data_IF_956859466178
#
_entry.id   IF_956859466178
#
_cell.length_a   1.000
_cell.length_b   1.000
_cell.length_c   1.000
_cell.angle_alpha   90.00
_cell.angle_beta   90.00
_cell.angle_gamma   90.00
#
_symmetry.space_group_name_H-M   'P 1'
#
loop_
_entity.id
_entity.type
_entity.pdbx_description
1 polymer ?
#
# COMPACT_ATOMS: atom_id res chain seq x y z
N UNK A 1 -2.76 21.00 60.90
CA UNK A 1 -2.03 19.74 61.15
C UNK A 1 -1.92 18.97 60.12
N UNK A 2 -0.97 18.94 59.03
CA UNK A 2 0.29 18.74 59.06
C UNK A 2 0.25 16.88 58.54
N UNK A 3 0.68 16.92 57.49
CA UNK A 3 1.61 14.90 57.03
C UNK A 3 1.84 15.68 56.13
N UNK A 4 2.83 15.67 55.01
CA UNK A 4 4.02 15.53 54.71
C UNK A 4 4.02 13.95 53.78
N UNK A 5 4.18 14.61 52.45
CA UNK A 5 5.01 13.85 51.34
C UNK A 5 5.13 12.91 51.36
N UNK A 6 5.24 11.72 50.21
CA UNK A 6 6.41 10.56 49.98
C UNK A 6 6.31 10.67 48.79
N UNK A 7 7.25 10.99 47.70
CA UNK A 7 7.55 10.67 45.82
C UNK A 7 7.63 9.27 46.31
N UNK A 8 7.50 8.32 45.30
CA UNK A 8 7.75 7.01 44.88
C UNK A 8 7.60 6.91 43.68
N UNK A 9 8.40 7.70 42.68
CA UNK A 9 8.24 7.40 41.34
C UNK A 9 9.18 6.01 40.96
N UNK A 10 7.74 5.31 40.41
CA UNK A 10 8.32 4.19 39.94
C UNK A 10 8.36 4.23 38.36
N UNK A 11 9.52 4.75 37.50
CA UNK A 11 9.49 4.95 36.39
C UNK A 11 9.06 3.18 36.00
N UNK A 12 8.20 2.90 35.53
CA UNK A 12 8.14 1.50 34.87
C UNK A 12 8.71 2.04 33.22
N UNK A 13 10.17 1.31 32.78
CA UNK A 13 10.93 1.15 31.61
C UNK A 13 10.11 0.36 31.15
N UNK A 14 9.04 0.32 30.47
CA UNK A 14 8.42 -0.37 29.21
C UNK A 14 9.58 -0.36 28.00
N UNK A 15 10.59 -1.77 27.99
CA UNK A 15 11.22 -1.86 26.76
C UNK A 15 10.37 -1.86 25.88
N UNK A 16 10.10 -1.11 25.21
CA UNK A 16 10.10 -0.82 23.50
C UNK A 16 10.71 -2.23 23.01
N UNK A 17 10.28 -3.30 22.64
CA UNK A 17 10.69 -4.41 21.56
C UNK A 17 10.26 -3.52 20.03
N UNK A 18 11.00 -2.85 19.49
CA UNK A 18 10.54 -1.82 18.66
C UNK A 18 11.27 -3.55 17.49
N UNK A 19 9.96 -4.15 17.46
CA UNK A 19 9.94 -5.01 16.12
C UNK A 19 10.01 -4.40 14.62
N UNK A 20 11.54 -4.03 14.26
CA UNK A 20 11.43 -3.41 13.25
C UNK A 20 11.48 -4.60 12.29
N UNK A 21 10.25 -4.64 11.77
CA UNK A 21 9.64 -5.74 10.80
C UNK A 21 9.83 -5.11 9.72
N UNK A 22 11.17 -4.98 9.05
CA UNK A 22 11.31 -4.89 7.64
C UNK A 22 10.26 -5.81 6.85
N UNK A 23 9.07 -5.52 6.68
CA UNK A 23 8.05 -6.85 6.19
C UNK A 23 8.55 -7.13 4.56
N UNK A 24 9.55 -8.09 4.92
CA UNK A 24 10.00 -8.69 3.56
C UNK A 24 8.29 -9.38 3.35
N UNK A 25 8.06 -9.12 1.53
CA UNK A 25 6.76 -9.66 0.66
C UNK A 25 6.49 -10.69 1.10
N UNK A 26 5.25 -11.32 2.16
CA UNK A 26 5.41 -12.90 2.12
C UNK A 26 6.57 -13.51 1.07
N UNK A 27 7.04 -14.80 1.00
CA UNK A 27 7.70 -15.12 0.52
C UNK A 27 6.96 -15.69 -1.05
N UNK A 28 5.94 -15.83 -0.62
CA UNK A 28 4.43 -15.76 -2.19
C UNK A 28 4.62 -14.89 -2.60
N UNK A 29 4.04 -13.58 -2.15
CA UNK A 29 4.17 -12.78 -2.90
C UNK A 29 5.03 -12.30 -4.36
N UNK A 30 6.38 -13.05 -3.68
CA UNK A 30 7.73 -12.35 -3.92
C UNK A 30 7.76 -13.78 -5.40
N UNK A 31 7.65 -15.04 -5.24
CA UNK A 31 6.92 -16.24 -5.84
C UNK A 31 6.09 -15.96 -7.64
N UNK A 32 4.82 -15.31 -6.73
CA UNK A 32 3.85 -14.86 -7.73
C UNK A 32 4.46 -13.59 -8.88
N UNK A 33 5.09 -13.41 -8.47
CA UNK A 33 5.99 -11.73 -9.12
C UNK A 33 6.56 -12.46 -10.61
N UNK A 34 6.97 -13.87 -10.18
CA UNK A 34 8.15 -14.15 -11.01
C UNK A 34 7.44 -15.33 -11.71
N UNK A 35 6.07 -15.64 -12.02
CA UNK A 35 5.30 -16.87 -11.83
C UNK A 35 4.73 -16.92 -13.81
N UNK A 36 5.70 -17.04 -14.25
CA UNK A 36 4.90 -17.40 -15.52
C UNK A 36 4.34 -18.25 -16.09
N UNK A 37 2.81 -19.06 -15.16
CA UNK A 37 2.36 -20.24 -15.97
C UNK A 37 1.63 -19.37 -16.57
N UNK A 38 0.74 -20.44 -17.62
CA UNK A 38 -0.24 -19.98 -18.49
C UNK A 38 -1.63 -19.64 -17.74
N UNK A 39 -1.87 -19.74 -16.54
CA UNK A 39 -3.22 -19.74 -15.63
C UNK A 39 -2.61 -18.46 -14.85
N UNK A 40 -1.28 -17.52 -15.32
CA UNK A 40 -0.91 -16.21 -14.91
C UNK A 40 -1.82 -15.41 -14.48
N UNK A 41 -2.48 -15.30 -15.27
CA UNK A 41 -3.96 -14.10 -15.72
C UNK A 41 -5.01 -13.91 -14.71
N UNK A 42 -5.67 -15.75 -14.58
CA UNK A 42 -5.96 -16.24 -13.63
C UNK A 42 -5.99 -15.98 -12.15
N UNK A 43 -5.22 -16.58 -12.09
CA UNK A 43 -4.43 -16.19 -11.08
C UNK A 43 -4.52 -15.09 -10.11
N UNK A 44 -3.74 -14.01 -10.97
CA UNK A 44 -3.62 -12.69 -10.15
C UNK A 44 -5.04 -12.25 -9.87
N UNK A 45 -6.22 -12.38 -11.17
CA UNK A 45 -7.36 -11.96 -11.17
C UNK A 45 -7.98 -12.56 -9.68
N UNK A 46 -8.03 -13.79 -9.77
CA UNK A 46 -8.84 -14.20 -8.46
C UNK A 46 -8.27 -14.00 -6.95
N UNK A 47 -6.97 -13.28 -6.95
CA UNK A 47 -5.98 -12.96 -6.10
C UNK A 47 -7.00 -11.50 -5.61
N UNK A 48 -6.46 -10.69 -6.89
CA UNK A 48 -6.90 -9.60 -6.77
C UNK A 48 -9.01 -8.87 -5.92
N UNK A 49 -9.39 -9.88 -6.58
CA UNK A 49 -11.38 -10.19 -6.74
C UNK A 49 -11.40 -10.76 -4.74
N UNK A 50 -10.43 -11.43 -4.66
CA UNK A 50 -10.30 -11.55 -2.86
C UNK A 50 -10.06 -10.20 -2.17
N UNK A 51 -9.33 -9.07 -2.61
CA UNK A 51 -9.05 -7.94 -2.24
C UNK A 51 -9.87 -6.57 -2.41
N UNK A 52 -10.48 -7.32 -3.97
CA UNK A 52 -11.41 -6.04 -4.27
C UNK A 52 -11.30 -5.07 -5.15
N UNK A 53 -9.93 -4.24 -4.13
CA UNK A 53 -9.90 -3.46 -5.04
C UNK A 53 -8.05 -3.33 -5.36
N UNK A 54 -8.16 -1.87 -6.28
CA UNK A 54 -6.57 -1.85 -6.80
C UNK A 54 -6.74 -0.44 -6.66
N UNK A 55 -5.68 -0.06 -5.80
CA UNK A 55 -5.40 1.63 -5.76
C UNK A 55 -3.80 1.73 -7.03
N UNK A 56 -4.35 2.64 -7.55
CA UNK A 56 -3.13 3.62 -9.03
C UNK A 56 -3.18 5.10 -8.45
N UNK A 57 -1.88 5.37 -8.41
CA UNK A 57 -1.01 6.89 -8.95
C UNK A 57 -0.98 7.15 -9.99
N UNK A 58 -1.27 7.87 -10.74
CA UNK A 58 -1.38 8.13 -11.94
C UNK A 58 -1.10 9.88 -12.26
N UNK A 59 -0.37 10.17 -13.71
CA UNK A 59 -0.04 11.24 -14.39
C UNK A 59 -1.10 11.22 -15.36
N UNK A 60 -2.42 10.79 -16.16
CA UNK A 60 -3.20 10.47 -16.96
C UNK A 60 -4.45 11.09 -16.53
N UNK A 61 -4.87 11.74 -17.78
CA UNK A 61 -5.74 12.52 -17.63
C UNK A 61 -7.22 11.89 -17.42
N UNK A 62 -7.73 12.81 -16.76
CA UNK A 62 -9.22 12.31 -15.68
C UNK A 62 -10.25 11.09 -16.69
N UNK A 63 -10.31 11.94 -17.83
CA UNK A 63 -10.83 11.20 -18.96
C UNK A 63 -10.52 9.78 -19.05
N UNK A 64 -8.85 9.71 -19.40
CA UNK A 64 -8.12 8.33 -19.51
C UNK A 64 -8.27 7.29 -18.45
N UNK A 65 -8.63 8.06 -17.02
CA UNK A 65 -8.71 7.16 -15.90
C UNK A 65 -9.93 6.80 -16.17
N UNK A 66 -10.67 7.55 -16.01
CA UNK A 66 -12.39 6.73 -16.03
C UNK A 66 -12.62 6.01 -16.66
N UNK A 67 -11.95 5.97 -18.21
CA UNK A 67 -12.36 4.92 -18.85
C UNK A 67 -11.10 3.72 -18.66
N UNK A 68 -10.46 3.86 -18.33
CA UNK A 68 -9.30 2.36 -17.71
C UNK A 68 -9.80 1.73 -16.18
N UNK A 69 -10.61 2.75 -15.46
CA UNK A 69 -11.17 2.29 -14.57
C UNK A 69 -12.38 1.52 -14.41
N UNK A 70 -13.37 2.08 -15.49
CA UNK A 70 -14.11 1.57 -15.91
C UNK A 70 -14.06 0.03 -16.66
N UNK A 71 -12.99 0.06 -17.79
CA UNK A 71 -13.23 -0.98 -18.63
C UNK A 71 -12.02 -2.24 -17.80
N UNK A 72 -11.41 -1.89 -16.64
CA UNK A 72 -10.59 -2.32 -15.65
C UNK A 72 -12.19 -3.49 -14.60
N UNK A 73 -12.75 -2.67 -14.17
CA UNK A 73 -13.91 -3.37 -13.34
C UNK A 73 -14.73 -3.93 -14.36
N UNK A 74 -14.70 -3.81 -15.42
CA UNK A 74 -16.02 -5.03 -16.33
C UNK A 74 -15.10 -5.96 -16.66
N UNK A 75 -13.48 -6.25 -16.80
CA UNK A 75 -12.98 -7.18 -17.26
C UNK A 75 -12.83 -7.80 -15.98
N UNK A 76 -12.42 -7.42 -14.85
CA UNK A 76 -11.60 -8.37 -13.90
C UNK A 76 -12.93 -8.04 -12.58
N UNK A 77 -13.87 -7.11 -12.55
CA UNK A 77 -14.90 -7.50 -11.24
C UNK A 77 -14.09 -6.67 -9.98
N UNK A 78 -12.99 -5.87 -10.26
CA UNK A 78 -12.13 -5.30 -9.32
C UNK A 78 -12.30 -3.84 -9.41
N UNK A 79 -12.42 -3.01 -8.29
CA UNK A 79 -12.05 -1.89 -8.25
C UNK A 79 -10.95 -0.85 -8.12
N UNK A 80 -11.40 0.15 -9.36
CA UNK A 80 -9.65 0.62 -9.62
C UNK A 80 -10.08 1.79 -8.85
N UNK A 81 -9.44 2.10 -7.74
CA UNK A 81 -9.44 3.37 -6.92
C UNK A 81 -8.16 4.25 -7.76
N UNK A 82 -8.03 5.25 -8.09
CA UNK A 82 -6.83 5.82 -8.34
C UNK A 82 -6.54 7.13 -7.44
N UNK A 83 -5.68 8.03 -7.42
CA UNK A 83 -5.24 8.82 -7.15
C UNK A 83 -4.13 9.63 -8.18
N UNK A 84 -4.53 10.89 -8.58
CA UNK A 84 -4.02 11.96 -9.73
C UNK A 84 -3.34 13.04 -9.38
N UNK A 85 -2.45 13.18 -9.84
CA UNK A 85 -1.52 14.48 -9.72
C UNK A 85 -0.50 14.56 -11.19
N UNK A 86 0.09 15.90 -10.97
CA UNK A 86 1.68 15.95 -11.90
C UNK A 86 2.32 14.62 -11.54
N UNK A 87 3.10 14.39 -12.98
CA UNK A 87 4.10 13.28 -12.80
C UNK A 87 5.50 13.66 -11.89
N UNK A 88 5.84 14.64 -11.43
CA UNK A 88 6.45 14.78 -10.53
C UNK A 88 6.20 14.73 -9.16
N UNK A 89 4.61 14.52 -8.39
CA UNK A 89 4.19 14.86 -7.55
C UNK A 89 3.91 12.96 -7.17
N UNK A 90 3.34 12.60 -8.42
CA UNK A 90 3.43 10.99 -8.13
C UNK A 90 4.67 10.55 -7.30
N UNK A 91 5.66 10.68 -8.30
CA UNK A 91 7.15 10.40 -7.74
C UNK A 91 7.40 10.94 -6.49
N UNK A 92 7.01 11.97 -6.15
CA UNK A 92 7.61 12.81 -4.30
C UNK A 92 6.82 11.71 -3.68
N UNK A 93 5.68 12.05 -3.68
CA UNK A 93 4.91 11.12 -2.71
C UNK A 93 4.92 9.46 -3.16
N UNK A 94 4.92 8.91 -3.83
CA UNK A 94 5.37 7.30 -3.83
C UNK A 94 6.77 7.00 -3.10
N UNK A 95 7.98 7.84 -3.54
CA UNK A 95 9.44 8.06 -2.88
C UNK A 95 8.90 8.11 -1.30
N UNK A 96 8.12 9.08 -0.57
CA UNK A 96 7.85 9.65 0.24
C UNK A 96 7.29 8.91 1.74
N UNK A 97 6.23 8.20 0.84
CA UNK A 97 5.82 6.92 1.68
C UNK A 97 6.63 5.85 1.33
N UNK A 98 7.26 5.27 1.01
CA UNK A 98 7.96 4.27 0.75
C UNK A 98 8.91 4.30 2.08
N UNK A 99 9.83 5.57 1.70
CA UNK A 99 10.70 6.33 3.20
C UNK A 99 10.29 6.27 4.24
N UNK A 100 8.83 6.18 4.17
CA UNK A 100 8.21 6.75 5.28
C UNK A 100 7.67 4.91 5.63
N UNK A 101 7.81 4.04 4.99
CA UNK A 101 7.83 2.47 5.50
C UNK A 101 5.95 2.24 5.08
N UNK A 102 5.33 3.37 3.81
CA UNK A 102 4.01 3.26 3.44
C UNK A 102 3.71 3.10 2.26
N UNK A 103 3.00 2.33 1.83
CA UNK A 103 3.15 1.93 0.55
C UNK A 103 1.67 1.27 0.30
N UNK A 104 0.95 2.53 0.24
CA UNK A 104 -0.81 2.34 0.14
C UNK A 104 -1.03 2.58 -1.56
N UNK A 105 -0.33 2.29 -2.32
CA UNK A 105 -0.75 2.36 -3.24
C UNK A 105 -0.17 0.88 -4.29
N UNK A 106 -0.49 0.34 -5.05
CA UNK A 106 -0.31 -0.80 -5.83
C UNK A 106 0.55 -0.76 -7.00
N UNK A 107 -0.51 0.40 -7.74
CA UNK A 107 0.38 0.37 -8.84
C UNK A 107 0.81 2.15 -9.30
N UNK A 108 1.80 2.19 -9.80
CA UNK A 108 2.44 4.16 -10.44
C UNK A 108 2.36 4.12 -11.45
N UNK A 109 1.89 4.99 -12.38
CA UNK A 109 2.22 5.30 -13.74
C UNK A 109 2.42 6.67 -13.75
N UNK A 110 3.26 6.87 -14.81
CA UNK A 110 3.75 8.33 -15.20
C UNK A 110 4.23 8.25 -16.65
N UNK A 111 3.65 9.50 -17.03
CA UNK A 111 4.81 9.94 -18.74
C UNK A 111 6.36 9.70 -18.47
#
# INVERSE_FOLDING_TARGET
MTQTRRFASRVAVCLLVASGASRAQPAEVAALALYEGADREQRLASGALGERELSLYSSLTVEDLAALAAGFEKKYGVKLKFWRAGSEKVVQRAVTEARAGRFDFDVVETN
#
